data_IF_832466111364
#
_entry.id   IF_832466111364
#
_cell.length_a   1.000
_cell.length_b   1.000
_cell.length_c   1.000
_cell.angle_alpha   90.00
_cell.angle_beta   90.00
_cell.angle_gamma   90.00
#
_symmetry.space_group_name_H-M   'P 1'
#
loop_
_entity.id
_entity.type
_entity.pdbx_description
1 polymer ?
#
# COMPACT_ATOMS: atom_id res chain seq x y z
N UNK A 1 -12.57 -8.37 5.90
CA UNK A 1 -12.84 -9.77 5.65
C UNK A 1 -11.43 -10.40 6.45
N UNK A 2 -10.58 -10.64 4.79
CA UNK A 2 -9.68 -11.54 4.47
C UNK A 2 -8.68 -10.77 5.73
N UNK A 3 -8.06 -9.65 5.91
CA UNK A 3 -6.78 -9.43 6.84
C UNK A 3 -7.29 -9.44 8.39
N UNK A 4 -8.48 -9.35 8.52
CA UNK A 4 -9.09 -9.57 9.76
C UNK A 4 -9.27 -11.05 10.22
N UNK A 5 -9.08 -12.18 9.24
CA UNK A 5 -9.10 -13.58 9.70
C UNK A 5 -7.69 -14.50 9.19
N UNK A 6 -6.61 -12.77 9.63
CA UNK A 6 -5.02 -13.18 9.70
C UNK A 6 -4.39 -13.83 8.00
N UNK A 7 -5.26 -13.69 7.25
CA UNK A 7 -4.89 -13.68 5.95
C UNK A 7 -3.64 -12.80 5.25
N UNK A 8 -3.04 -12.86 4.61
CA UNK A 8 -1.82 -12.11 3.98
C UNK A 8 -2.74 -11.98 2.31
N UNK A 9 -3.01 -10.82 1.90
CA UNK A 9 -3.82 -10.15 0.93
C UNK A 9 -2.92 -10.13 -0.19
N UNK A 10 -2.73 -10.16 -1.39
CA UNK A 10 -2.27 -9.60 -2.53
C UNK A 10 -3.14 -8.64 -3.51
N UNK A 11 -2.95 -7.64 -3.77
CA UNK A 11 -3.43 -6.78 -4.70
C UNK A 11 -2.49 -6.39 -5.64
N UNK A 12 -3.16 -6.74 -7.47
CA UNK A 12 -2.40 -6.44 -8.32
C UNK A 12 -3.64 -5.43 -9.21
N UNK A 13 -2.98 -3.55 -9.24
CA UNK A 13 -3.83 -2.91 -10.00
C UNK A 13 -2.78 -2.15 -10.73
N UNK A 14 -3.49 -1.05 -11.66
CA UNK A 14 -2.64 -0.14 -12.01
C UNK A 14 -2.64 0.95 -11.66
N UNK A 15 -1.00 1.74 -11.95
CA UNK A 15 -0.59 2.50 -11.50
C UNK A 15 -1.44 3.50 -10.06
N UNK A 16 -2.20 4.18 -11.28
CA UNK A 16 -2.64 5.19 -10.59
C UNK A 16 -4.17 4.39 -9.00
N UNK A 17 -4.07 3.37 -9.57
CA UNK A 17 -5.38 2.50 -8.38
C UNK A 17 -4.34 2.32 -7.00
N UNK A 18 -3.05 1.99 -7.58
CA UNK A 18 -1.90 1.73 -6.75
C UNK A 18 -1.68 3.13 -6.01
N UNK A 19 -1.49 3.92 -6.44
CA UNK A 19 -1.14 5.32 -5.82
C UNK A 19 -2.58 5.90 -5.30
N UNK A 20 -4.05 5.70 -5.66
CA UNK A 20 -4.93 5.93 -4.84
C UNK A 20 -4.99 5.40 -3.09
N UNK A 21 -4.86 3.79 -3.82
CA UNK A 21 -4.70 3.37 -2.00
C UNK A 21 -3.45 3.29 -1.35
N UNK A 22 -2.07 3.40 -2.07
CA UNK A 22 -1.40 4.17 -1.26
C UNK A 22 -1.48 5.37 -0.62
N UNK A 23 -1.85 6.43 -1.11
CA UNK A 23 -2.32 7.88 -0.27
C UNK A 23 -3.56 7.66 0.67
N UNK A 24 -4.11 6.78 0.52
CA UNK A 24 -4.84 6.69 1.65
C UNK A 24 -4.33 5.60 2.88
N UNK A 25 -3.09 4.68 2.76
CA UNK A 25 -2.71 4.22 3.88
C UNK A 25 -1.60 4.82 4.31
N UNK A 26 -0.68 5.24 3.29
CA UNK A 26 0.37 6.40 3.80
C UNK A 26 -0.12 7.71 4.40
N UNK A 27 -1.50 8.07 4.13
CA UNK A 27 -2.12 9.54 4.63
C UNK A 27 -1.35 10.09 3.98
N UNK A 28 -1.10 10.21 2.92
CA UNK A 28 -0.37 11.47 1.47
C UNK A 28 -1.12 12.51 1.07
N UNK A 29 -0.74 13.49 0.89
CA UNK A 29 -0.95 14.67 0.11
C UNK A 29 -0.92 14.35 -1.65
N UNK A 30 -2.06 14.97 -2.73
CA UNK A 30 -2.00 14.62 -3.72
C UNK A 30 -0.71 15.03 -4.30
N UNK A 31 0.29 16.24 -3.40
CA UNK A 31 0.92 16.48 -4.33
C UNK A 31 2.35 15.59 -3.88
N UNK A 32 2.23 14.67 -2.82
CA UNK A 32 2.52 13.61 -2.26
C UNK A 32 3.23 12.58 -3.28
N UNK A 33 1.75 12.09 -3.41
CA UNK A 33 1.23 10.75 -4.21
C UNK A 33 1.62 11.00 -5.73
N UNK A 34 1.71 12.64 -6.10
CA UNK A 34 1.72 12.76 -7.93
C UNK A 34 3.60 12.42 -7.89
N UNK A 35 4.46 12.81 -6.73
CA UNK A 35 5.71 11.77 -6.47
C UNK A 35 6.41 10.82 -6.43
N UNK A 36 5.77 9.62 -6.11
CA UNK A 36 5.31 8.42 -5.93
C UNK A 36 5.95 8.06 -6.86
N UNK A 37 7.20 7.11 -7.26
CA UNK A 37 7.64 6.20 -8.41
C UNK A 37 7.08 4.86 -8.05
N UNK A 38 6.77 4.25 -9.01
CA UNK A 38 6.00 2.16 -8.55
C UNK A 38 6.83 1.52 -9.61
N UNK A 39 7.54 1.18 -9.09
CA UNK A 39 8.71 0.59 -10.06
C UNK A 39 7.48 -0.54 -10.58
N UNK A 40 7.98 -1.25 -11.63
CA UNK A 40 7.17 -2.90 -12.04
C UNK A 40 7.93 -3.40 -11.44
N UNK A 41 6.75 -4.67 -10.93
CA UNK A 41 7.75 -5.80 -10.29
C UNK A 41 8.40 -5.35 -8.67
N UNK A 42 8.21 -4.41 -8.30
CA UNK A 42 8.96 -3.90 -6.85
C UNK A 42 7.18 -4.24 -6.27
N UNK A 43 7.33 -5.41 -4.92
CA UNK A 43 5.57 -5.33 -4.17
C UNK A 43 6.47 -4.19 -3.08
N UNK A 44 5.10 -3.52 -2.93
CA UNK A 44 4.96 -2.50 -1.60
C UNK A 44 4.45 -3.15 -0.38
N UNK A 45 4.98 -3.67 0.77
CA UNK A 45 4.82 -4.51 1.58
C UNK A 45 3.90 -3.26 2.62
N UNK A 46 2.60 -3.92 3.08
CA UNK A 46 2.14 -3.22 4.81
C UNK A 46 1.96 -4.58 5.63
N UNK A 47 1.97 -4.33 6.72
CA UNK A 47 1.75 -5.02 7.69
C UNK A 47 0.52 -4.42 8.90
N UNK A 48 -0.39 -5.12 8.32
CA UNK A 48 -1.94 -4.70 9.23
C UNK A 48 -2.06 -5.16 10.80
N UNK A 49 -2.38 -4.49 11.92
CA UNK A 49 -2.39 -4.61 13.30
C UNK A 49 -3.49 -3.67 13.68
N UNK A 50 -4.52 -4.57 14.51
CA UNK A 50 -5.20 -3.70 14.99
C UNK A 50 -5.88 -2.35 14.43
N UNK A 51 -6.06 -2.67 12.62
CA UNK A 51 -6.55 -1.58 12.28
C UNK A 51 -5.85 -0.59 11.32
N UNK A 52 -4.68 -0.70 12.02
CA UNK A 52 -3.94 0.05 11.25
C UNK A 52 -2.65 -0.18 10.36
N UNK A 53 -2.48 0.13 9.04
CA UNK A 53 -1.47 -0.03 8.38
C UNK A 53 -0.30 0.41 8.60
N UNK A 54 1.03 -0.21 8.66
CA UNK A 54 2.38 0.03 8.79
C UNK A 54 3.21 -0.50 7.81
N UNK A 55 3.57 0.80 6.51
CA UNK A 55 4.49 -0.24 5.78
C UNK A 55 5.70 -0.11 5.86
N UNK A 56 6.56 -1.45 5.74
CA UNK A 56 7.74 -2.23 5.84
C UNK A 56 8.71 -1.87 4.92
N UNK A 57 9.99 -1.44 4.81
CA UNK A 57 10.89 -1.51 3.89
C UNK A 57 11.68 -2.90 3.60
N UNK A 58 11.34 -2.73 2.29
CA UNK A 58 11.73 -4.11 1.88
C UNK A 58 13.60 -3.82 2.73
N UNK A 59 13.99 -4.73 3.02
CA UNK A 59 15.45 -5.19 3.30
C UNK A 59 16.15 -5.17 1.99
#
# INVERSE_FOLDING_TARGET
PHLASGQNVFISAHGNSLRSIIMHLDNLSKEEVLKLELATGDPIIYEYENGCFKKIANG
#
